data_IF_570759404915
#
_entry.id   IF_570759404915
#
_cell.length_a   1.000
_cell.length_b   1.000
_cell.length_c   1.000
_cell.angle_alpha   90.00
_cell.angle_beta   90.00
_cell.angle_gamma   90.00
#
_symmetry.space_group_name_H-M   'P 1'
#
loop_
_entity.id
_entity.type
_entity.pdbx_description
1 polymer ?
#
# COMPACT_ATOMS: atom_id res chain seq x y z
N UNK A 1 -6.47 12.38 17.47
CA UNK A 1 -7.53 12.28 16.69
C UNK A 1 -7.14 11.36 15.54
N UNK A 2 -8.08 10.53 15.10
CA UNK A 2 -8.57 9.43 14.30
C UNK A 2 -8.77 10.04 13.15
N UNK A 3 -7.69 10.18 11.89
CA UNK A 3 -7.98 11.21 11.06
C UNK A 3 -9.45 10.15 10.05
N UNK A 4 -10.59 10.98 9.29
CA UNK A 4 -11.52 10.47 8.26
C UNK A 4 -11.41 8.92 7.76
N UNK A 5 -10.24 8.47 7.31
CA UNK A 5 -9.92 7.46 6.45
C UNK A 5 -9.82 6.58 7.07
N UNK A 6 -9.88 6.33 8.67
CA UNK A 6 -9.46 4.93 9.43
C UNK A 6 -11.58 4.90 9.36
N UNK A 7 -12.29 5.28 8.43
CA UNK A 7 -13.94 5.00 8.71
C UNK A 7 -14.04 4.19 7.18
N UNK A 8 -13.56 4.45 6.30
CA UNK A 8 -13.64 3.90 4.91
C UNK A 8 -13.20 2.24 4.80
N UNK A 9 -14.50 1.96 4.73
CA UNK A 9 -14.47 0.54 4.31
C UNK A 9 -14.08 0.17 3.04
N UNK A 10 -14.36 1.27 2.35
CA UNK A 10 -14.48 1.57 0.54
C UNK A 10 -12.54 1.05 0.25
N UNK A 11 -12.47 0.15 -0.66
CA UNK A 11 -11.02 -0.55 -0.72
C UNK A 11 -10.72 0.77 -2.60
N UNK A 12 -11.25 1.23 -2.86
CA UNK A 12 -10.99 2.61 -4.08
C UNK A 12 -10.49 3.96 -2.61
N UNK A 13 -11.35 4.53 -1.89
CA UNK A 13 -11.07 5.13 -1.45
C UNK A 13 -9.47 5.19 -0.32
N UNK A 14 -9.50 4.03 -0.05
CA UNK A 14 -8.13 3.47 0.66
C UNK A 14 -7.25 3.39 -0.26
N UNK A 15 -7.65 2.77 -1.45
CA UNK A 15 -6.06 3.31 -2.38
C UNK A 15 -6.07 4.33 -3.37
N UNK A 16 -7.32 5.57 -3.21
CA UNK A 16 -6.60 6.84 -3.37
C UNK A 16 -5.82 7.78 -2.29
N UNK A 17 -5.90 6.92 -1.50
CA UNK A 17 -5.27 8.20 0.06
C UNK A 17 -3.98 7.59 -0.14
N UNK A 18 -3.69 5.98 -0.36
CA UNK A 18 -2.35 5.31 0.10
C UNK A 18 -1.58 6.20 -1.10
N UNK A 19 -2.39 6.15 -2.31
CA UNK A 19 -1.60 7.10 -3.72
C UNK A 19 -0.92 8.80 -3.16
N UNK A 20 -2.41 9.23 -2.44
CA UNK A 20 -1.78 10.81 -2.32
C UNK A 20 -0.65 10.22 -1.05
N UNK A 21 -0.61 9.63 -0.09
CA UNK A 21 0.57 9.56 0.77
C UNK A 21 1.87 9.11 -0.51
N UNK A 22 1.83 8.49 -0.83
CA UNK A 22 2.77 8.05 -1.69
C UNK A 22 3.86 9.27 -2.89
N UNK A 23 2.97 9.72 -3.29
CA UNK A 23 3.10 11.29 -3.92
C UNK A 23 3.24 12.14 -3.33
N UNK A 24 2.53 12.32 -1.89
CA UNK A 24 3.48 13.76 -0.81
C UNK A 24 4.91 13.66 -0.29
N UNK A 25 4.59 11.84 0.07
CA UNK A 25 6.42 11.81 0.51
C UNK A 25 7.24 11.58 -0.60
N UNK A 26 6.85 11.03 -1.88
CA UNK A 26 8.03 10.45 -2.46
C UNK A 26 7.44 11.34 -4.14
N UNK A 27 7.67 12.57 -4.38
CA UNK A 27 7.58 13.22 -5.90
C UNK A 27 7.91 12.69 -6.79
N UNK A 28 7.58 11.54 -7.84
CA UNK A 28 8.23 11.14 -8.93
C UNK A 28 9.33 11.85 -9.47
N UNK A 29 9.56 12.71 -9.41
CA UNK A 29 10.46 13.78 -9.56
C UNK A 29 11.56 13.42 -9.01
N UNK A 30 12.66 12.65 -9.55
CA UNK A 30 13.88 12.53 -8.45
C UNK A 30 14.36 10.93 -7.65
N UNK A 31 13.30 9.89 -8.36
CA UNK A 31 13.29 8.30 -8.80
C UNK A 31 14.60 8.16 -9.61
N UNK A 32 15.46 8.25 -9.43
CA UNK A 32 16.88 8.29 -9.87
C UNK A 32 17.20 6.38 -9.71
N UNK A 33 16.79 5.39 -10.78
CA UNK A 33 17.08 4.38 -10.96
C UNK A 33 18.18 3.80 -10.74
N UNK A 34 18.97 4.51 -9.67
CA UNK A 34 19.64 3.86 -8.89
C UNK A 34 19.50 3.09 -7.63
N UNK A 35 19.42 1.43 -8.23
CA UNK A 35 18.87 0.59 -7.02
C UNK A 35 19.34 0.33 -5.66
N UNK A 36 20.24 1.25 -5.49
CA UNK A 36 20.74 1.40 -4.03
C UNK A 36 19.94 2.55 -3.18
N UNK A 37 19.72 3.64 -3.96
CA UNK A 37 18.69 4.75 -3.63
C UNK A 37 17.25 4.54 -3.58
N UNK A 38 16.80 3.55 -4.51
CA UNK A 38 15.74 3.54 -4.70
C UNK A 38 15.33 2.40 -3.60
N UNK A 39 16.14 1.45 -2.91
CA UNK A 39 15.84 0.56 -1.84
C UNK A 39 15.98 1.44 -0.45
N UNK A 40 16.88 1.97 -0.83
CA UNK A 40 16.75 2.50 0.89
C UNK A 40 15.34 3.70 0.69
N UNK A 41 15.28 4.21 -0.15
CA UNK A 41 13.84 5.09 0.18
C UNK A 41 12.58 4.14 0.63
N UNK A 42 12.47 3.49 0.04
CA UNK A 42 11.11 1.88 0.02
C UNK A 42 11.47 0.91 1.26
N UNK A 43 13.04 1.39 1.94
CA UNK A 43 12.67 0.94 3.17
C UNK A 43 12.15 2.23 4.22
N UNK A 44 12.31 3.52 4.02
CA UNK A 44 12.13 4.61 4.37
C UNK A 44 10.52 4.43 4.25
N UNK A 45 9.45 4.20 2.99
CA UNK A 45 8.62 4.16 2.84
C UNK A 45 7.88 3.41 3.84
N UNK A 46 8.51 1.93 4.08
CA UNK A 46 7.83 0.90 5.05
C UNK A 46 7.33 1.47 5.96
N UNK A 47 7.92 1.69 6.93
CA UNK A 47 8.09 1.62 8.10
C UNK A 47 6.16 2.77 8.45
N UNK A 48 6.12 3.59 8.04
CA UNK A 48 4.97 4.82 8.25
C UNK A 48 4.09 4.51 7.66
N UNK A 49 4.07 4.27 5.93
CA UNK A 49 2.85 3.57 5.37
C UNK A 49 2.36 2.14 5.39
N UNK A 50 3.32 1.33 5.58
CA UNK A 50 2.83 -0.31 5.66
C UNK A 50 2.39 -0.45 7.24
N UNK A 51 2.43 0.58 8.31
CA UNK A 51 1.72 0.48 9.35
C UNK A 51 0.31 0.79 9.62
N UNK A 52 0.02 1.58 7.94
CA UNK A 52 -1.28 1.77 7.82
C UNK A 52 -2.21 0.79 6.49
N UNK A 53 -1.27 0.27 5.93
CA UNK A 53 -1.95 -0.98 5.22
C UNK A 53 -1.88 -2.19 5.96
N UNK A 54 -1.36 -2.56 7.29
CA UNK A 54 -1.37 -3.55 8.12
C UNK A 54 -2.39 -2.98 9.10
N UNK A 55 -3.08 -2.11 9.52
CA UNK A 55 -4.09 -1.66 10.23
C UNK A 55 -5.46 -2.08 9.40
N UNK A 56 -5.01 -1.40 8.13
CA UNK A 56 -6.59 -1.66 6.72
C UNK A 56 -6.86 -3.06 6.72
N UNK A 57 -5.78 -3.79 6.63
CA UNK A 57 -5.76 -5.48 6.40
C UNK A 57 -6.14 -6.39 7.88
N UNK A 58 -5.67 -5.90 9.01
CA UNK A 58 -6.43 -6.08 10.20
C UNK A 58 -7.64 -5.83 10.54
N UNK A 59 -8.33 -4.37 10.54
CA UNK A 59 -9.83 -4.39 10.14
C UNK A 59 -10.63 -4.40 9.20
N UNK A 60 -10.33 -5.03 7.79
CA UNK A 60 -11.21 -5.59 6.93
C UNK A 60 -10.90 -6.51 6.56
N UNK A 61 -11.60 -7.49 6.38
CA UNK A 61 -11.94 -8.94 5.38
C UNK A 61 -11.93 -8.73 4.09
N UNK A 62 -10.47 -8.63 3.76
CA UNK A 62 -10.40 -8.48 2.11
C UNK A 62 -10.70 -9.49 1.46
N UNK A 63 -11.79 -10.10 0.92
CA UNK A 63 -11.73 -11.24 -0.17
C UNK A 63 -10.68 -10.99 -1.37
N UNK A 64 -10.29 -12.51 -2.29
CA UNK A 64 -9.53 -12.34 -3.08
C UNK A 64 -9.86 -10.82 -4.36
N UNK A 65 -11.36 -10.71 -4.62
CA UNK A 65 -11.53 -9.72 -5.62
C UNK A 65 -10.93 -8.13 -5.00
N UNK A 66 -11.08 -7.88 -3.60
CA UNK A 66 -11.11 -6.93 -3.44
C UNK A 66 -9.72 -6.49 -3.24
N UNK A 67 -8.33 -7.76 -2.46
CA UNK A 67 -7.16 -7.60 -2.79
C UNK A 67 -6.45 -6.95 -4.15
N UNK A 68 -7.02 -7.99 -5.52
CA UNK A 68 -6.65 -7.29 -6.70
C UNK A 68 -7.09 -5.79 -7.52
N UNK A 69 -8.37 -5.24 -6.76
CA UNK A 69 -9.20 -4.51 -6.76
C UNK A 69 -8.03 -3.19 -5.94
N UNK A 70 -7.39 -3.47 -4.88
CA UNK A 70 -6.52 -2.56 -4.65
C UNK A 70 -5.12 -2.48 -5.26
N UNK A 71 -4.76 -3.27 -5.61
CA UNK A 71 -3.50 -4.01 -6.17
C UNK A 71 -3.56 -3.03 -7.77
N UNK A 72 -4.66 -3.05 -8.49
CA UNK A 72 -4.72 -2.49 -10.01
C UNK A 72 -5.03 -0.69 -9.45
N UNK A 73 -5.84 -0.66 -8.71
CA UNK A 73 -5.96 1.00 -8.64
C UNK A 73 -4.77 1.50 -8.65
N UNK A 74 -4.27 0.96 -7.00
CA UNK A 74 -2.64 2.03 -6.89
C UNK A 74 -1.64 1.49 -8.05
N UNK A 75 -1.49 0.21 -8.57
CA UNK A 75 -0.95 0.01 -9.68
C UNK A 75 -1.08 1.38 -10.88
N UNK A 76 -2.30 1.66 -11.27
CA UNK A 76 -2.16 2.28 -12.41
C UNK A 76 -2.27 3.74 -12.08
N UNK A 77 -2.62 4.18 -10.84
CA UNK A 77 -2.80 5.19 -10.50
C UNK A 77 -1.20 6.00 -10.19
N UNK A 78 -0.27 5.02 -10.04
CA UNK A 78 1.03 5.32 -9.71
C UNK A 78 1.90 5.37 -11.44
N UNK A 79 1.29 4.63 -12.16
CA UNK A 79 2.20 5.01 -13.43
C UNK A 79 1.46 6.36 -13.82
N UNK A 80 0.06 6.26 -14.11
CA UNK A 80 -0.14 7.63 -14.63
C UNK A 80 -0.08 9.00 -13.61
N UNK A 81 0.89 8.70 -12.57
CA UNK A 81 1.31 9.41 -11.56
C UNK A 81 2.97 9.33 -12.28
N UNK A 82 3.60 9.22 -12.86
CA UNK A 82 4.60 9.28 -13.50
C UNK A 82 5.72 8.49 -13.05
N UNK A 83 5.73 7.51 -11.85
CA UNK A 83 6.33 6.45 -11.46
C UNK A 83 6.90 5.06 -12.50
N UNK A 84 7.74 4.95 -12.24
CA UNK A 84 9.02 3.80 -13.00
C UNK A 84 8.17 2.71 -12.85
N UNK A 85 8.06 2.18 -13.94
CA UNK A 85 7.46 0.77 -14.17
C UNK A 85 7.69 -0.25 -12.95
N UNK A 86 9.00 -0.38 -12.90
CA UNK A 86 10.02 -1.42 -11.78
C UNK A 86 9.45 -0.82 -10.46
N UNK A 87 9.54 0.43 -10.07
CA UNK A 87 9.05 1.08 -8.93
C UNK A 87 7.68 0.64 -8.61
N UNK A 88 6.83 0.40 -9.62
CA UNK A 88 5.38 0.53 -9.26
C UNK A 88 5.13 -1.04 -8.55
N UNK A 89 5.47 -2.04 -9.51
CA UNK A 89 5.54 -3.18 -9.48
C UNK A 89 6.04 -3.71 -8.13
N UNK A 90 7.57 -3.51 -7.70
CA UNK A 90 7.26 -3.96 -6.35
C UNK A 90 6.89 -3.59 -5.53
N UNK A 91 6.22 -1.84 -5.38
CA UNK A 91 5.63 -1.36 -4.16
C UNK A 91 4.18 -2.45 -4.64
N UNK A 92 3.52 -2.61 -5.70
CA UNK A 92 2.26 -3.25 -5.42
C UNK A 92 3.02 -4.91 -5.21
N UNK A 93 3.40 -5.07 -5.13
CA UNK A 93 4.00 -6.47 -4.72
C UNK A 93 4.26 -6.87 -3.15
N UNK A 94 4.83 -5.52 -2.31
CA UNK A 94 5.08 -5.49 -1.53
C UNK A 94 3.93 -5.43 -0.83
N UNK A 95 2.86 -4.46 -1.14
CA UNK A 95 1.55 -3.90 -0.62
C UNK A 95 0.68 -5.22 -0.57
N UNK A 96 0.66 -5.83 -1.77
CA UNK A 96 0.21 -7.16 -1.76
C UNK A 96 0.36 -8.24 -0.75
N UNK A 97 1.27 -8.92 -0.38
CA UNK A 97 2.22 -9.26 0.47
C UNK A 97 1.88 -9.25 1.63
N UNK A 98 1.93 -7.99 1.72
CA UNK A 98 1.53 -7.71 3.94
C UNK A 98 0.17 -7.72 3.76
N UNK A 99 -0.65 -7.30 2.84
CA UNK A 99 -2.29 -7.47 3.21
C UNK A 99 -2.64 -9.26 3.05
N UNK A 100 -1.52 -9.78 2.74
CA UNK A 100 -2.21 -11.40 2.36
C UNK A 100 -1.56 -11.86 3.85
N UNK A 101 -0.35 -11.41 4.02
CA UNK A 101 0.33 -11.76 4.99
C UNK A 101 -0.75 -11.43 6.73
N UNK A 102 -1.02 -10.57 7.02
CA UNK A 102 -1.89 -9.64 8.00
C UNK A 102 -3.64 -10.05 7.68
N UNK A 103 -4.22 -10.82 7.03
CA UNK A 103 -5.23 -11.04 6.49
C UNK A 103 -5.03 -12.82 7.19
N UNK A 104 -4.19 -13.10 6.74
CA UNK A 104 -4.15 -14.58 7.17
C UNK A 104 -3.46 -14.74 9.05
N UNK A 105 -3.17 -13.58 9.65
CA UNK A 105 -2.73 -13.74 10.79
C UNK A 105 -4.19 -12.87 12.29
N UNK A 106 -4.79 -12.36 11.21
CA UNK A 106 -6.29 -12.49 11.78
C UNK A 106 -7.32 -13.83 12.19
N UNK A 107 -7.04 -14.41 11.28
CA UNK A 107 -7.67 -15.62 11.39
C UNK A 107 -7.11 -16.91 12.58
N UNK A 108 -6.22 -16.29 13.10
CA UNK A 108 -4.98 -17.60 14.13
C UNK A 108 -4.94 -16.99 15.12
N UNK A 109 -6.22 -15.61 15.32
CA UNK A 109 -6.45 -14.76 16.91
C UNK A 109 -7.66 -15.32 17.56
N UNK A 110 -8.96 -16.44 16.87
CA UNK A 110 -9.94 -16.08 17.35
C UNK A 110 -10.27 -17.66 17.49
N UNK A 111 -9.36 -18.31 18.34
CA UNK A 111 -9.48 -20.11 18.80
C UNK A 111 -9.01 -19.27 19.86
N UNK A 112 -9.48 -18.69 21.02
CA UNK A 112 -9.46 -19.12 22.47
C UNK A 112 -10.68 -18.86 23.73
#
# INVERSE_FOLDING_TARGET
MIPAWFKSKDIDEFADVLVADVRQRFPPTGIELSAKKGADRLRKIHQALFARVIAFARGNKLNLYRKARLGNRVKWALLDAGYPSQFVDAFVHELLTTIVVESRSGDVKETK
#
